data_IF_004698378088
#
_entry.id   IF_004698378088
#
_cell.length_a   1.000
_cell.length_b   1.000
_cell.length_c   1.000
_cell.angle_alpha   90.00
_cell.angle_beta   90.00
_cell.angle_gamma   90.00
#
_symmetry.space_group_name_H-M   'P 1'
#
loop_
_entity.id
_entity.type
_entity.pdbx_description
1 polymer ?
#
# COMPACT_ATOMS: atom_id res chain seq x y z
N UNK A 1 -12.16 -17.57 12.36
CA UNK A 1 -11.04 -16.78 11.47
C UNK A 1 -11.14 -18.48 10.40
N UNK A 2 -10.98 -18.60 9.10
CA UNK A 2 -10.66 -19.74 8.18
C UNK A 2 -10.66 -19.39 7.31
N UNK A 3 -9.38 -20.41 6.56
CA UNK A 3 -8.67 -19.73 5.21
C UNK A 3 -9.38 -19.98 4.13
N UNK A 4 -8.79 -19.02 3.24
CA UNK A 4 -9.49 -18.94 1.85
C UNK A 4 -10.00 -20.01 1.15
N UNK A 5 -10.92 -20.20 0.52
CA UNK A 5 -11.19 -21.19 -0.47
C UNK A 5 -10.27 -21.94 -1.48
N UNK A 6 -9.70 -20.67 -2.26
CA UNK A 6 -9.03 -20.37 -2.98
C UNK A 6 -7.43 -19.68 -2.60
N UNK A 7 -5.89 -20.11 -3.48
CA UNK A 7 -5.54 -18.98 -3.11
C UNK A 7 -4.40 -18.27 -5.18
N UNK A 8 -4.43 -16.97 -4.80
CA UNK A 8 -3.54 -16.40 -6.11
C UNK A 8 -2.00 -16.60 -5.18
N UNK A 9 -1.67 -17.13 -6.25
CA UNK A 9 0.03 -17.24 -6.55
C UNK A 9 0.33 -16.10 -7.03
N UNK A 10 -0.05 -15.68 -8.85
CA UNK A 10 0.24 -14.40 -9.09
C UNK A 10 -0.79 -13.68 -9.86
N UNK A 11 -0.12 -12.11 -9.48
CA UNK A 11 -1.30 -10.91 -10.22
C UNK A 11 -0.67 -10.68 -11.19
N UNK A 12 -1.05 -10.42 -12.35
CA UNK A 12 -1.06 -9.69 -13.64
C UNK A 12 -1.92 -8.11 -13.62
N UNK A 13 -2.09 -7.13 -13.59
CA UNK A 13 -2.39 -5.89 -13.76
C UNK A 13 -2.30 -5.06 -15.09
N UNK A 14 -3.11 -5.06 -15.96
CA UNK A 14 -3.03 -3.65 -17.25
C UNK A 14 -3.93 -2.64 -16.57
N UNK A 15 -3.53 -1.63 -16.16
CA UNK A 15 -4.22 0.11 -15.93
C UNK A 15 -4.32 0.78 -16.76
N UNK A 16 -5.04 1.00 -17.32
CA UNK A 16 -5.16 2.32 -18.58
C UNK A 16 -5.89 3.77 -18.10
N UNK A 17 -5.04 4.32 -17.30
CA UNK A 17 -5.96 5.22 -16.62
C UNK A 17 -6.60 6.28 -17.61
N UNK A 18 -7.81 6.72 -17.22
CA UNK A 18 -8.53 7.58 -17.26
C UNK A 18 -9.10 8.14 -16.07
N UNK A 19 -9.32 9.38 -15.80
CA UNK A 19 -10.00 10.07 -14.86
C UNK A 19 -11.20 9.74 -14.58
N UNK A 20 -12.51 9.55 -15.39
CA UNK A 20 -13.79 9.22 -15.10
C UNK A 20 -14.15 7.61 -15.36
N UNK A 21 -12.79 6.91 -16.34
CA UNK A 21 -13.52 5.49 -16.38
C UNK A 21 -12.04 4.80 -16.85
N UNK A 22 -10.98 4.99 -15.58
CA UNK A 22 -10.08 3.85 -15.80
C UNK A 22 -10.64 2.33 -15.99
N UNK A 23 -9.59 1.94 -17.07
CA UNK A 23 -9.73 0.74 -17.35
C UNK A 23 -8.60 -0.85 -16.24
N UNK A 24 -9.24 -1.83 -16.24
CA UNK A 24 -8.50 -2.47 -15.01
C UNK A 24 -8.71 -4.17 -15.81
N UNK A 25 -7.38 -4.72 -16.46
CA UNK A 25 -7.49 -5.85 -16.79
C UNK A 25 -6.57 -6.61 -15.55
N UNK A 26 -7.51 -7.92 -15.12
CA UNK A 26 -6.27 -8.74 -13.74
C UNK A 26 -6.54 -10.11 -14.21
N UNK A 27 -5.49 -10.88 -14.71
CA UNK A 27 -5.50 -11.97 -14.73
C UNK A 27 -4.73 -12.37 -13.36
N UNK A 28 -5.35 -13.41 -12.72
CA UNK A 28 -5.25 -13.97 -11.66
C UNK A 28 -4.86 -15.81 -11.78
N UNK A 29 -3.32 -15.84 -11.40
CA UNK A 29 -3.04 -17.56 -11.39
C UNK A 29 -3.57 -18.28 -10.51
N UNK A 30 -4.97 -18.54 -10.37
CA UNK A 30 -5.40 -19.30 -9.20
C UNK A 30 -5.18 -20.55 -9.05
N UNK A 31 -5.78 -21.32 -7.26
CA UNK A 31 -5.82 -22.66 -7.00
C UNK A 31 -6.64 -22.91 -6.17
N UNK A 32 -7.70 -24.14 -5.72
CA UNK A 32 -7.75 -24.50 -4.60
C UNK A 32 -6.58 -24.51 -3.20
N UNK A 33 -7.35 -23.99 -2.20
CA UNK A 33 -6.77 -23.81 -1.01
C UNK A 33 -6.68 -25.59 -0.02
N UNK A 34 -5.98 -25.78 -0.37
CA UNK A 34 -5.64 -27.21 0.57
C UNK A 34 -6.21 -27.18 2.20
N UNK A 35 -6.17 -26.18 2.42
CA UNK A 35 -6.54 -25.86 3.76
C UNK A 35 -8.06 -25.38 3.70
N UNK A 36 -8.72 -24.99 2.41
CA UNK A 36 -9.96 -24.35 2.57
C UNK A 36 -10.92 -24.93 2.82
N UNK A 37 -12.19 -24.49 3.20
CA UNK A 37 -13.72 -25.55 3.36
C UNK A 37 -14.29 -26.23 2.30
N UNK A 38 -13.48 -25.75 1.02
CA UNK A 38 -13.67 -26.01 -0.68
C UNK A 38 -15.00 -24.73 -0.99
N UNK A 39 -16.12 -24.99 -2.11
CA UNK A 39 -16.94 -24.58 -2.02
C UNK A 39 -16.61 -23.40 -3.18
N UNK A 40 -17.80 -22.49 -3.66
CA UNK A 40 -17.64 -21.36 -4.65
C UNK A 40 -16.27 -20.97 -4.91
N UNK A 41 -15.85 -19.90 -5.81
CA UNK A 41 -14.94 -19.07 -5.82
C UNK A 41 -16.14 -17.59 -5.46
N UNK A 42 -15.77 -16.99 -4.33
CA UNK A 42 -16.16 -15.64 -3.99
C UNK A 42 -14.99 -14.90 -4.60
N UNK A 43 -14.92 -13.54 -4.70
CA UNK A 43 -14.25 -12.43 -5.11
C UNK A 43 -14.43 -10.88 -4.77
N UNK A 44 -13.77 -10.47 -3.61
CA UNK A 44 -14.66 -9.16 -3.00
C UNK A 44 -14.32 -8.21 -4.52
N UNK A 45 -15.29 -6.80 -4.47
CA UNK A 45 -15.16 -5.97 -5.61
C UNK A 45 -16.29 -4.99 -5.87
N UNK A 46 -16.24 -4.05 -5.03
CA UNK A 46 -16.91 -2.80 -4.93
C UNK A 46 -16.85 -1.86 -5.83
N UNK A 47 -17.97 -1.01 -6.15
CA UNK A 47 -17.88 0.27 -7.06
C UNK A 47 -17.54 -0.24 -8.48
N UNK A 48 -17.65 -1.37 -9.20
CA UNK A 48 -17.04 -1.65 -10.28
C UNK A 48 -17.85 -2.07 -11.51
N UNK A 49 -17.55 -1.41 -12.62
CA UNK A 49 -18.19 -2.07 -13.56
C UNK A 49 -17.97 -3.07 -14.15
N UNK A 50 -18.52 -4.41 -13.93
CA UNK A 50 -18.12 -5.46 -15.15
C UNK A 50 -18.22 -5.93 -16.08
N UNK A 51 -16.99 -5.50 -17.19
CA UNK A 51 -17.48 -6.22 -18.71
C UNK A 51 -17.03 -7.19 -18.78
N UNK A 52 -16.12 -8.23 -18.16
CA UNK A 52 -16.09 -9.75 -18.63
C UNK A 52 -15.48 -10.36 -17.78
N UNK A 53 -15.80 -11.81 -17.79
CA UNK A 53 -14.59 -12.63 -16.89
C UNK A 53 -14.52 -13.68 -17.86
N UNK A 54 -13.11 -14.43 -18.19
CA UNK A 54 -12.73 -15.34 -18.37
C UNK A 54 -11.76 -16.56 -17.41
N UNK A 55 -12.27 -17.15 -17.67
CA UNK A 55 -11.07 -18.75 -17.06
C UNK A 55 -10.20 -19.67 -18.61
N UNK A 56 -9.56 -19.38 -17.80
CA UNK A 56 -8.59 -20.49 -19.02
C UNK A 56 -8.35 -20.23 -20.04
N UNK A 57 -8.52 -18.39 -20.66
CA UNK A 57 -8.69 -17.54 -21.92
C UNK A 57 -10.33 -18.27 -22.89
N UNK A 58 -11.13 -18.71 -22.42
CA UNK A 58 -12.74 -19.14 -22.16
C UNK A 58 -13.25 -17.80 -22.01
N UNK A 59 -14.25 -17.27 -21.69
CA UNK A 59 -15.17 -16.36 -21.72
C UNK A 59 -16.47 -16.84 -21.21
N UNK A 60 -16.80 -16.65 -19.85
CA UNK A 60 -17.69 -17.21 -19.00
C UNK A 60 -19.18 -16.67 -19.68
N UNK A 61 -20.27 -17.42 -19.67
CA UNK A 61 -21.14 -16.36 -20.23
C UNK A 61 -22.42 -16.18 -18.52
N UNK A 62 -23.00 -14.81 -19.08
CA UNK A 62 -23.74 -14.26 -17.57
C UNK A 62 -23.88 -15.55 -16.64
N UNK A 63 -24.63 -16.44 -16.89
CA UNK A 63 -25.16 -17.64 -15.75
C UNK A 63 -24.06 -18.58 -15.50
N UNK A 64 -23.12 -18.27 -15.46
CA UNK A 64 -21.84 -19.17 -15.01
C UNK A 64 -20.98 -18.19 -13.56
N UNK A 65 -21.64 -16.91 -13.67
CA UNK A 65 -21.47 -16.64 -12.40
C UNK A 65 -22.47 -15.24 -11.75
N UNK A 66 -22.18 -14.82 -10.47
CA UNK A 66 -22.97 -13.88 -10.19
C UNK A 66 -22.57 -12.65 -9.52
N UNK A 67 -22.89 -11.70 -9.40
CA UNK A 67 -22.09 -10.44 -9.29
C UNK A 67 -23.36 -9.39 -8.16
N UNK A 68 -23.51 -9.47 -7.08
CA UNK A 68 -24.04 -8.54 -6.07
C UNK A 68 -24.11 -7.36 -6.09
N UNK A 69 -22.77 -6.23 -6.50
CA UNK A 69 -22.24 -5.73 -6.37
C UNK A 69 -21.09 -5.24 -5.66
N UNK A 70 -20.66 -6.06 -4.49
CA UNK A 70 -19.99 -6.18 -3.74
C UNK A 70 -19.41 -7.56 -3.77
N UNK A 71 -19.25 -8.81 -4.57
CA UNK A 71 -18.94 -9.90 -4.74
C UNK A 71 -18.94 -10.06 -5.98
N UNK A 72 -17.98 -10.93 -6.90
CA UNK A 72 -18.02 -12.18 -7.68
C UNK A 72 -17.89 -13.41 -7.18
N UNK A 73 -19.17 -14.10 -7.73
CA UNK A 73 -19.28 -15.29 -7.15
C UNK A 73 -19.02 -16.82 -8.73
N UNK A 74 -18.16 -17.25 -8.49
CA UNK A 74 -18.26 -17.93 -9.38
C UNK A 74 -18.35 -19.66 -8.89
N UNK A 75 -19.98 -20.23 -9.48
CA UNK A 75 -20.23 -21.52 -8.81
C UNK A 75 -19.35 -22.65 -9.00
N UNK A 76 -18.83 -22.94 -10.02
CA UNK A 76 -18.06 -23.99 -10.78
C UNK A 76 -16.78 -23.73 -10.97
N UNK A 77 -15.93 -23.35 -10.66
CA UNK A 77 -14.36 -23.07 -10.88
C UNK A 77 -13.78 -24.02 -10.63
N UNK A 78 -12.36 -24.21 -11.66
CA UNK A 78 -12.13 -25.78 -11.88
C UNK A 78 -11.30 -26.00 -10.53
N UNK A 79 -11.40 -27.61 -10.62
CA UNK A 79 -10.45 -27.99 -9.59
C UNK A 79 -9.01 -27.57 -9.78
N UNK A 80 -8.40 -28.02 -10.76
CA UNK A 80 -7.01 -27.62 -11.06
C UNK A 80 -6.38 -26.06 -10.97
N UNK A 81 -5.29 -25.40 -11.13
CA UNK A 81 -4.79 -24.92 -11.19
C UNK A 81 -5.51 -23.71 -12.53
N UNK A 82 -5.90 -22.83 -12.65
CA UNK A 82 -6.25 -22.12 -13.90
C UNK A 82 -6.14 -20.32 -13.57
N UNK A 83 -6.55 -20.09 -14.62
CA UNK A 83 -6.23 -17.90 -14.88
C UNK A 83 -7.65 -18.29 -14.80
N UNK A 84 -7.81 -16.92 -13.72
CA UNK A 84 -9.07 -15.84 -14.24
C UNK A 84 -8.77 -14.57 -14.70
N UNK A 85 -9.46 -14.47 -15.55
CA UNK A 85 -9.21 -12.67 -16.21
C UNK A 85 -10.34 -12.05 -16.08
N UNK A 86 -10.68 -11.09 -15.31
CA UNK A 86 -11.50 -9.90 -15.27
C UNK A 86 -11.33 -8.74 -16.17
N UNK A 87 -11.89 -8.01 -16.51
CA UNK A 87 -12.17 -6.56 -17.18
C UNK A 87 -12.95 -5.81 -16.58
N UNK A 88 -13.05 -4.95 -15.84
CA UNK A 88 -13.66 -4.09 -15.14
C UNK A 88 -12.99 -2.30 -15.51
N UNK A 89 -14.04 -1.50 -15.12
CA UNK A 89 -14.01 0.03 -15.12
C UNK A 89 -14.02 0.62 -13.61
N UNK A 90 -13.61 1.44 -13.22
CA UNK A 90 -13.34 2.23 -11.70
C UNK A 90 -13.74 3.58 -12.27
N UNK A 91 -14.08 4.75 -11.34
CA UNK A 91 -13.85 6.01 -11.56
C UNK A 91 -12.98 6.72 -10.48
N UNK A 92 -12.14 7.23 -11.13
CA UNK A 92 -11.08 7.40 -9.77
C UNK A 92 -11.40 9.15 -9.69
N UNK A 93 -11.94 10.40 -10.42
CA UNK A 93 -12.46 11.24 -9.86
C UNK A 93 -13.54 11.39 -9.71
N UNK A 94 -14.80 10.74 -9.61
CA UNK A 94 -15.99 10.65 -8.80
C UNK A 94 -15.59 9.91 -7.38
N UNK A 95 -14.03 9.61 -6.96
CA UNK A 95 -13.84 8.54 -5.81
C UNK A 95 -13.30 9.39 -4.34
N UNK A 96 -14.44 10.37 -3.98
CA UNK A 96 -14.15 11.40 -2.99
C UNK A 96 -14.26 10.62 -1.87
N UNK A 97 -13.85 8.93 -1.33
CA UNK A 97 -13.70 8.18 -0.25
C UNK A 97 -12.52 8.43 0.14
N UNK A 98 -11.36 8.14 -1.14
CA UNK A 98 -9.94 8.34 -1.15
C UNK A 98 -9.21 6.87 -0.56
N UNK A 99 -10.23 5.78 -0.99
CA UNK A 99 -10.04 4.03 -0.81
C UNK A 99 -9.76 3.70 -2.54
N UNK A 100 -9.23 3.09 -2.69
CA UNK A 100 -8.71 2.06 -3.80
C UNK A 100 -8.32 3.02 -4.71
N UNK A 101 -8.24 3.57 -6.24
CA UNK A 101 -7.61 4.26 -7.28
C UNK A 101 -8.73 5.91 -6.91
N UNK A 102 -7.93 6.71 -6.74
CA UNK A 102 -8.57 8.08 -6.54
C UNK A 102 -7.84 8.82 -7.61
N UNK A 103 -8.31 10.32 -7.74
CA UNK A 103 -7.32 11.17 -8.37
C UNK A 103 -7.21 12.29 -7.05
N UNK A 104 -6.19 13.06 -6.60
CA UNK A 104 -5.89 14.05 -5.79
C UNK A 104 -5.12 15.01 -6.67
N UNK A 105 -5.85 16.36 -7.00
CA UNK A 105 -5.49 17.56 -7.44
C UNK A 105 -4.52 16.84 -8.83
N UNK A 106 -5.50 16.10 -9.87
CA UNK A 106 -4.91 15.50 -10.40
C UNK A 106 -3.56 14.44 -10.80
N UNK A 107 -3.14 13.87 -9.64
CA UNK A 107 -2.58 12.67 -9.34
C UNK A 107 -3.59 11.78 -9.02
N UNK A 108 -3.03 10.49 -9.93
CA UNK A 108 -3.78 9.34 -9.83
C UNK A 108 -2.73 8.63 -8.49
N UNK A 109 -3.69 8.37 -7.07
CA UNK A 109 -3.29 7.74 -5.65
C UNK A 109 -4.10 6.34 -6.06
N UNK A 110 -3.35 5.67 -4.94
CA UNK A 110 -3.92 4.70 -4.65
C UNK A 110 -3.54 4.30 -2.59
N UNK A 111 -5.27 3.85 -2.31
CA UNK A 111 -4.85 3.40 -1.18
C UNK A 111 -5.91 2.42 -0.64
N UNK A 112 -5.02 1.43 -0.49
CA UNK A 112 -5.72 -0.55 -0.64
C UNK A 112 -5.87 -0.88 1.05
N UNK A 113 -5.64 -0.27 2.08
CA UNK A 113 -5.33 -0.66 3.75
C UNK A 113 -6.90 0.12 4.04
N UNK A 114 -7.59 -0.42 4.40
CA UNK A 114 -7.47 -2.31 5.09
C UNK A 114 -8.12 -2.90 3.67
N UNK A 115 -9.39 -2.66 3.26
CA UNK A 115 -9.95 -3.26 2.17
C UNK A 115 -10.37 -2.24 0.69
N UNK A 116 -9.33 -1.61 0.54
CA UNK A 116 -9.59 -0.62 -0.96
C UNK A 116 -9.40 -1.13 -1.72
N UNK A 117 -8.66 -2.61 -1.82
CA UNK A 117 -8.32 -2.98 -3.27
C UNK A 117 -9.77 -3.70 -4.06
N UNK A 118 -10.47 -3.95 -3.25
CA UNK A 118 -11.70 -4.48 -3.76
C UNK A 118 -12.14 -3.46 -5.03
N UNK A 119 -11.77 -2.14 -4.10
CA UNK A 119 -12.42 -0.99 -5.22
C UNK A 119 -11.48 -0.41 -6.64
N UNK A 120 -10.61 -1.66 -6.79
CA UNK A 120 -9.88 -1.42 -8.18
C UNK A 120 -10.04 -2.27 -9.10
N UNK A 121 -9.85 -3.91 -8.79
CA UNK A 121 -10.81 -5.14 -9.33
C UNK A 121 -10.88 -6.12 -8.14
N UNK A 122 -11.54 -7.26 -8.47
CA UNK A 122 -12.05 -8.44 -8.27
C UNK A 122 -11.02 -8.67 -7.48
N UNK A 123 -11.32 -9.37 -5.94
CA UNK A 123 -9.76 -10.01 -5.67
C UNK A 123 -10.18 -10.84 -4.12
N UNK A 124 -9.14 -11.46 -3.60
CA UNK A 124 -9.78 -11.85 -2.21
C UNK A 124 -9.00 -10.83 -1.00
N UNK A 125 -9.56 -9.66 -1.17
CA UNK A 125 -9.12 -8.59 -0.46
C UNK A 125 -9.61 -8.78 1.01
N UNK A 126 -8.04 -9.75 1.48
CA UNK A 126 -7.93 -10.08 3.04
C UNK A 126 -5.89 -10.52 2.85
N UNK A 127 -5.75 -9.95 4.19
CA UNK A 127 -3.98 -10.00 4.02
C UNK A 127 -3.10 -11.33 4.51
N UNK A 128 -3.83 -12.43 4.21
CA UNK A 128 -3.57 -13.60 4.27
C UNK A 128 -3.53 -14.19 3.08
N UNK A 129 -4.09 -13.29 1.74
CA UNK A 129 -4.04 -13.54 0.54
C UNK A 129 -2.77 -12.87 -0.26
N UNK A 130 -1.69 -13.89 -0.20
CA UNK A 130 -0.62 -12.99 -0.39
C UNK A 130 -0.23 -13.46 -2.29
N UNK A 131 0.05 -12.57 -2.72
CA UNK A 131 0.13 -13.12 -3.89
C UNK A 131 1.80 -11.85 -5.19
N UNK A 132 2.39 -12.43 -5.92
CA UNK A 132 3.08 -12.30 -6.99
C UNK A 132 2.34 -10.75 -7.47
N UNK A 133 2.98 -9.72 -7.45
CA UNK A 133 2.36 -8.62 -8.40
C UNK A 133 3.56 -8.08 -9.54
N UNK A 134 2.95 -8.46 -10.98
CA UNK A 134 3.70 -7.36 -12.08
C UNK A 134 2.42 -6.40 -12.58
N UNK A 135 2.40 -5.03 -12.73
CA UNK A 135 1.55 -4.03 -12.71
C UNK A 135 2.09 -3.30 -14.38
N UNK A 136 1.25 -3.32 -15.26
CA UNK A 136 1.52 -2.61 -16.48
C UNK A 136 0.32 -1.27 -15.98
N UNK A 137 1.02 0.21 -15.96
CA UNK A 137 0.46 1.30 -16.04
C UNK A 137 0.22 1.89 -17.47
N UNK A 138 -0.60 2.42 -18.19
CA UNK A 138 -0.94 3.11 -19.03
C UNK A 138 -1.54 4.21 -19.04
N UNK A 139 -1.27 5.65 -19.26
CA UNK A 139 -1.38 6.84 -19.61
C UNK A 139 -1.27 7.51 -20.83
N UNK A 140 -1.99 8.66 -21.11
CA UNK A 140 -1.29 9.98 -21.77
C UNK A 140 -0.01 10.60 -21.21
N UNK A 141 1.00 10.56 -21.83
CA UNK A 141 2.16 10.77 -21.07
C UNK A 141 2.32 12.70 -20.75
N UNK A 142 1.20 13.63 -21.33
CA UNK A 142 0.65 14.69 -20.88
C UNK A 142 -0.20 15.34 -19.32
N UNK A 143 -1.11 14.00 -19.75
CA UNK A 143 -1.47 13.63 -18.23
C UNK A 143 -0.61 13.07 -16.58
N UNK A 144 0.36 12.36 -16.96
CA UNK A 144 0.77 11.59 -16.30
C UNK A 144 2.02 11.28 -16.59
N UNK A 145 3.32 12.01 -16.71
CA UNK A 145 4.72 11.95 -17.06
C UNK A 145 5.03 10.66 -16.31
N UNK A 146 4.92 10.57 -15.16
CA UNK A 146 5.53 9.50 -14.43
C UNK A 146 4.53 8.85 -13.89
N UNK A 147 4.62 7.31 -14.04
CA UNK A 147 3.75 6.01 -13.57
C UNK A 147 4.63 5.50 -12.77
N UNK A 148 4.41 5.04 -11.59
CA UNK A 148 4.83 3.96 -10.27
C UNK A 148 3.96 3.20 -9.80
N UNK A 149 4.30 2.64 -9.35
CA UNK A 149 4.08 1.08 -8.90
C UNK A 149 4.56 0.28 -7.80
N UNK A 150 4.62 -1.21 -7.28
CA UNK A 150 5.11 -1.96 -6.23
C UNK A 150 6.14 -2.47 -7.40
N UNK A 151 8.17 -2.27 -6.59
CA UNK A 151 8.96 -3.36 -7.02
C UNK A 151 9.85 -2.52 -8.14
N UNK A 152 10.68 -3.26 -8.47
CA UNK A 152 11.10 -3.13 -9.49
C UNK A 152 10.41 -2.82 -11.28
N UNK A 153 11.04 -1.45 -11.79
CA UNK A 153 10.13 -1.22 -13.12
C UNK A 153 11.35 -2.10 -14.13
N UNK A 154 10.39 -3.23 -14.92
CA UNK A 154 10.95 -4.19 -15.97
C UNK A 154 11.06 -3.57 -17.05
N UNK A 155 9.84 -2.38 -17.72
CA UNK A 155 9.81 -2.48 -18.66
C UNK A 155 9.52 -0.93 -18.89
N UNK A 156 9.54 0.28 -19.80
CA UNK A 156 8.60 1.27 -20.41
C UNK A 156 9.07 1.24 -21.61
N UNK A 157 7.77 2.53 -21.96
CA UNK A 157 8.02 2.78 -23.65
C UNK A 157 6.96 3.53 -24.15
N UNK A 158 6.94 4.45 -25.21
CA UNK A 158 5.99 5.36 -25.91
C UNK A 158 5.11 4.60 -26.64
N UNK A 159 3.64 4.57 -26.90
CA UNK A 159 2.72 3.86 -27.48
C UNK A 159 2.19 5.17 -28.57
N UNK A 160 1.49 4.66 -29.23
CA UNK A 160 0.58 5.43 -30.23
C UNK A 160 -0.37 6.43 -29.73
N UNK A 161 -0.56 7.34 -30.21
CA UNK A 161 -1.87 8.77 -29.58
C UNK A 161 -1.00 9.70 -28.45
N UNK A 162 0.50 9.12 -28.09
CA UNK A 162 0.62 10.40 -27.24
C UNK A 162 0.82 9.73 -25.72
N UNK A 163 0.75 8.26 -26.01
CA UNK A 163 0.30 7.50 -24.46
C UNK A 163 1.78 6.77 -24.98
N UNK A 164 2.01 6.40 -22.88
CA UNK A 164 3.15 5.76 -22.77
C UNK A 164 3.16 4.55 -21.58
N UNK A 165 3.63 3.71 -21.45
CA UNK A 165 3.49 2.94 -20.22
C UNK A 165 4.88 2.94 -19.59
N UNK A 166 4.36 1.98 -18.22
CA UNK A 166 5.39 1.21 -17.33
C UNK A 166 4.95 -0.09 -16.83
N UNK A 167 5.64 -0.66 -16.91
CA UNK A 167 5.67 -1.97 -16.39
C UNK A 167 6.42 -2.36 -14.91
N UNK A 168 5.82 -2.27 -14.19
CA UNK A 168 6.75 -3.00 -12.88
C UNK A 168 6.41 -4.40 -11.98
N UNK A 169 7.32 -5.14 -11.32
CA UNK A 169 7.61 -6.34 -11.37
C UNK A 169 7.97 -6.46 -9.68
N UNK A 170 7.03 -6.85 -8.76
CA UNK A 170 7.51 -7.38 -7.45
C UNK A 170 7.38 -8.41 -6.88
N UNK A 171 8.89 -9.08 -7.22
CA UNK A 171 8.67 -10.99 -7.06
C UNK A 171 8.52 -10.91 -5.97
N UNK A 172 8.35 -10.12 -4.80
CA UNK A 172 7.84 -10.67 -3.42
C UNK A 172 6.24 -10.87 -2.97
N UNK A 173 6.19 -11.93 -2.74
CA UNK A 173 4.15 -11.96 -2.01
C UNK A 173 4.11 -10.64 -1.20
N UNK A 174 2.22 -10.58 -1.76
CA UNK A 174 2.14 -9.37 -0.75
C UNK A 174 0.81 -9.69 -0.56
N UNK A 175 -0.11 -9.18 0.39
CA UNK A 175 -1.42 -9.01 0.59
C UNK A 175 -1.48 -7.39 -0.15
N UNK A 176 -2.69 -7.39 -1.03
CA UNK A 176 -3.51 -6.50 -1.87
C UNK A 176 -3.23 -5.07 -1.17
N UNK A 177 -3.53 -5.41 -0.11
CA UNK A 177 -3.11 -3.72 0.66
C UNK A 177 -2.20 -3.00 0.79
N UNK A 178 -0.86 -3.83 0.58
CA UNK A 178 0.11 -3.07 0.10
C UNK A 178 0.36 -2.91 -1.33
N UNK A 179 -0.44 -2.77 -2.01
CA UNK A 179 -0.36 -2.64 -3.74
C UNK A 179 -0.18 -0.68 -3.71
N UNK A 180 -0.09 -0.36 -4.55
CA UNK A 180 0.11 1.10 -4.95
C UNK A 180 0.62 1.17 -6.38
N UNK A 181 -0.42 2.59 -6.77
CA UNK A 181 -0.41 3.41 -8.10
C UNK A 181 -0.61 4.47 -7.82
N UNK A 182 0.98 5.40 -7.89
CA UNK A 182 0.99 6.47 -8.75
C UNK A 182 1.36 7.04 -10.16
N UNK A 183 0.07 7.65 -10.52
CA UNK A 183 0.83 8.32 -11.88
C UNK A 183 -0.13 9.92 -11.90
N UNK A 184 0.96 10.83 -12.49
CA UNK A 184 0.61 12.39 -12.54
C UNK A 184 1.96 13.18 -12.94
N UNK A 185 2.14 14.39 -12.93
CA UNK A 185 3.24 15.42 -13.04
C UNK A 185 4.00 15.43 -11.73
N UNK A 186 4.88 14.59 -11.79
CA UNK A 186 5.95 14.55 -10.39
C UNK A 186 7.11 15.01 -10.20
N UNK A 187 7.69 15.85 -9.72
CA UNK A 187 9.50 15.93 -9.69
C UNK A 187 9.90 14.89 -8.57
N UNK A 188 10.93 14.66 -8.54
CA UNK A 188 11.84 14.18 -7.94
C UNK A 188 13.18 14.45 -7.40
N UNK A 189 13.60 13.71 -6.21
CA UNK A 189 15.30 13.93 -5.58
C UNK A 189 15.41 12.35 -5.76
N UNK A 190 16.81 12.36 -6.08
CA UNK A 190 17.16 10.82 -6.11
C UNK A 190 18.58 11.52 -5.26
N UNK A 191 18.84 9.82 -4.39
CA UNK A 191 20.14 9.61 -4.09
C UNK A 191 20.07 7.96 -4.29
N UNK A 192 21.07 7.54 -3.05
CA UNK A 192 21.46 6.22 -3.08
C UNK A 192 21.76 5.41 -1.72
N UNK A 193 21.53 4.12 -1.22
CA UNK A 193 22.23 3.95 0.16
C UNK A 193 22.87 2.19 -0.58
N UNK A 194 23.30 1.97 0.22
CA UNK A 194 24.83 1.10 0.14
C UNK A 194 23.91 -0.18 1.27
N UNK A 195 23.76 -1.03 1.22
CA UNK A 195 23.07 -2.38 2.22
C UNK A 195 24.51 -2.69 2.66
N UNK A 196 23.83 -3.71 3.77
CA UNK A 196 25.13 -4.31 4.69
C UNK A 196 25.53 -5.94 4.10
N UNK A 197 24.79 -6.20 2.83
CA UNK A 197 25.52 -6.91 2.15
C UNK A 197 26.10 -6.42 0.31
N UNK A 198 26.08 -4.98 0.47
CA UNK A 198 26.91 -4.19 -0.18
C UNK A 198 25.80 -4.23 -1.82
N UNK A 199 24.15 -4.39 -1.88
CA UNK A 199 23.77 -3.60 -2.69
C UNK A 199 23.47 -2.68 -2.94
N UNK A 200 23.23 -1.37 -3.69
CA UNK A 200 23.23 -0.69 -4.40
C UNK A 200 21.45 -0.16 -4.59
N UNK A 201 20.84 0.19 -3.78
CA UNK A 201 19.75 0.83 -3.65
C UNK A 201 19.26 2.16 -4.28
N UNK A 202 18.27 2.79 -4.95
CA UNK A 202 18.16 3.98 -5.44
C UNK A 202 17.16 4.19 -4.42
N UNK A 203 17.21 5.42 -4.04
CA UNK A 203 16.01 6.19 -3.24
C UNK A 203 15.41 7.35 -4.05
N UNK A 204 14.38 7.43 -4.00
CA UNK A 204 13.69 8.58 -4.73
C UNK A 204 12.39 9.32 -3.66
N UNK A 205 12.20 10.58 -4.02
CA UNK A 205 11.53 11.07 -3.55
C UNK A 205 10.85 12.00 -4.20
N UNK A 206 9.25 11.50 -4.80
CA UNK A 206 8.17 12.55 -5.78
C UNK A 206 7.51 13.40 -4.70
N UNK A 207 7.52 13.99 -5.63
CA UNK A 207 6.31 15.58 -5.14
C UNK A 207 6.38 16.63 -6.51
N UNK A 208 5.05 17.75 -5.95
CA UNK A 208 4.33 17.99 -6.86
C UNK A 208 6.14 19.18 -7.30
N UNK A 209 6.19 19.10 -8.52
CA UNK A 209 7.17 20.28 -9.23
C UNK A 209 7.11 21.67 -8.28
N UNK A 210 8.62 21.27 -8.04
CA UNK A 210 8.47 23.21 -7.33
C UNK A 210 9.04 23.19 -5.52
N UNK A 211 8.85 21.61 -5.09
CA UNK A 211 9.08 21.08 -3.57
C UNK A 211 10.06 20.34 -3.62
N UNK A 212 10.91 20.23 -4.82
CA UNK A 212 12.47 19.27 -4.94
C UNK A 212 13.01 20.04 -3.77
N UNK A 213 13.43 21.18 -3.13
CA UNK A 213 14.49 22.24 -2.19
C UNK A 213 13.70 21.38 -0.64
N UNK A 214 12.69 20.82 -0.61
CA UNK A 214 12.08 21.05 0.77
C UNK A 214 12.40 19.32 1.38
N UNK A 215 12.91 18.88 -0.02
CA UNK A 215 12.93 17.00 0.14
C UNK A 215 14.07 16.37 0.85
N UNK A 216 15.16 17.05 1.23
CA UNK A 216 16.74 16.90 1.50
C UNK A 216 16.39 16.02 2.99
N UNK A 217 15.76 17.02 3.80
CA UNK A 217 15.46 15.72 5.17
C UNK A 217 14.67 15.06 5.38
N UNK A 218 13.85 14.43 4.38
CA UNK A 218 13.66 13.44 3.97
C UNK A 218 14.31 12.31 3.47
N UNK A 219 14.85 12.72 2.57
CA UNK A 219 16.08 11.53 1.88
C UNK A 219 17.22 11.02 3.19
N UNK A 220 17.43 12.09 3.97
CA UNK A 220 18.43 11.69 5.03
C UNK A 220 17.86 11.06 5.98
N UNK A 221 16.73 11.46 6.65
CA UNK A 221 15.99 10.28 7.18
C UNK A 221 15.74 8.97 6.96
N UNK A 222 15.32 8.60 5.45
CA UNK A 222 15.40 7.27 5.00
C UNK A 222 16.73 6.70 4.82
N UNK A 223 17.42 7.28 4.62
CA UNK A 223 18.82 6.89 4.77
C UNK A 223 19.13 6.23 6.26
N UNK A 224 19.12 6.81 7.34
CA UNK A 224 19.16 6.78 8.57
C UNK A 224 18.22 5.79 9.00
N UNK A 225 16.92 5.37 8.99
CA UNK A 225 16.10 4.48 9.15
C UNK A 225 16.82 3.34 8.41
N UNK A 226 17.22 3.46 6.98
CA UNK A 226 17.90 2.32 6.41
C UNK A 226 19.00 1.25 7.33
N UNK A 227 19.72 2.54 7.78
CA UNK A 227 21.21 2.31 8.19
C UNK A 227 20.81 2.03 9.73
N UNK A 228 20.22 2.51 10.39
CA UNK A 228 19.73 1.62 11.82
C UNK A 228 19.29 0.15 11.72
N UNK A 229 18.16 -0.30 11.01
CA UNK A 229 17.26 -1.15 11.10
C UNK A 229 18.62 -1.95 10.57
N UNK A 230 19.69 -2.18 9.81
CA UNK A 230 20.48 -2.69 9.45
C UNK A 230 21.54 -2.91 10.76
N UNK A 231 21.88 -1.98 11.66
CA UNK A 231 22.74 -2.24 12.79
C UNK A 231 21.87 -2.68 13.91
N UNK A 232 21.07 -2.42 13.95
CA UNK A 232 19.98 -2.49 15.42
C UNK A 232 19.68 -4.26 15.00
N UNK A 233 18.95 -3.99 14.04
CA UNK A 233 17.90 -5.77 13.54
C UNK A 233 18.41 -6.56 12.60
N UNK A 234 19.70 -6.05 12.11
CA UNK A 234 20.02 -6.90 10.97
C UNK A 234 18.97 -6.86 9.40
N UNK A 235 18.51 -5.80 9.96
CA UNK A 235 17.63 -6.15 8.47
C UNK A 235 18.00 -5.12 7.39
N UNK A 236 17.74 -5.80 6.48
CA UNK A 236 18.53 -5.56 5.27
C UNK A 236 17.13 -5.29 4.10
N UNK A 237 17.34 -4.04 3.29
CA UNK A 237 16.44 -4.09 2.36
C UNK A 237 16.32 -5.04 1.23
N UNK A 238 14.97 -5.00 0.16
CA UNK A 238 14.89 -6.48 -0.90
C UNK A 238 14.81 -5.99 -2.07
N UNK A 239 14.64 -4.73 -2.66
CA UNK A 239 14.35 -4.18 -3.46
C UNK A 239 15.33 -3.28 -3.98
N UNK A 240 15.56 -3.03 -5.56
CA UNK A 240 16.53 -2.39 -6.34
C UNK A 240 16.13 -0.62 -6.15
N UNK A 241 15.34 -0.28 -6.07
CA UNK A 241 14.68 0.95 -5.72
C UNK A 241 13.30 1.30 -4.63
N UNK A 242 13.69 2.15 -3.26
CA UNK A 242 12.61 2.59 -2.60
C UNK A 242 12.22 3.94 -2.98
N UNK A 243 10.68 4.21 -2.84
CA UNK A 243 9.72 5.08 -3.54
C UNK A 243 9.55 6.06 -1.70
N UNK A 244 9.28 6.89 -2.52
CA UNK A 244 8.46 7.78 -1.31
C UNK A 244 7.92 8.97 -2.43
N UNK A 245 6.40 9.02 -2.37
CA UNK A 245 6.16 9.76 -2.70
C UNK A 245 4.81 10.64 -1.80
N UNK A 246 4.86 12.40 -1.89
CA UNK A 246 4.32 13.16 -1.06
C UNK A 246 3.36 13.64 -1.62
N UNK A 247 1.71 13.42 -1.34
CA UNK A 247 0.73 14.53 -2.22
C UNK A 247 0.04 14.71 -0.98
N UNK A 248 -0.81 16.29 -1.42
CA UNK A 248 -1.47 16.76 -0.69
C UNK A 248 -2.48 16.41 -0.07
N UNK A 249 -3.68 15.50 -0.45
CA UNK A 249 -5.07 15.11 -0.30
C UNK A 249 -4.29 13.50 0.44
N UNK A 250 -4.12 13.32 1.43
CA UNK A 250 -4.38 11.75 1.51
C UNK A 250 -4.78 11.70 2.82
N UNK A 251 -6.14 10.92 3.64
CA UNK A 251 -6.59 10.41 4.46
C UNK A 251 -5.33 9.93 5.89
N UNK A 252 -4.70 9.32 5.70
CA UNK A 252 -3.73 9.05 6.24
C UNK A 252 -2.23 9.89 6.87
N UNK A 253 -1.76 9.72 7.89
CA UNK A 253 -0.56 10.22 7.67
C UNK A 253 0.50 9.65 6.83
N UNK A 254 0.83 8.09 6.39
CA UNK A 254 1.62 7.93 5.29
C UNK A 254 0.99 5.83 5.53
N UNK A 255 1.62 5.60 4.62
CA UNK A 255 1.16 4.29 3.93
C UNK A 255 2.37 3.51 3.45
N UNK A 256 2.64 2.55 4.15
CA UNK A 256 3.83 1.82 3.61
C UNK A 256 3.90 0.64 2.61
N UNK A 257 2.92 1.29 1.42
CA UNK A 257 2.80 0.42 0.36
C UNK A 257 3.93 -0.04 0.05
N UNK A 258 4.45 -1.40 -0.62
CA UNK A 258 5.52 -1.92 -0.20
C UNK A 258 6.94 -1.51 -1.68
N UNK A 259 7.99 -0.87 -1.22
CA UNK A 259 8.44 -0.07 -2.14
C UNK A 259 8.03 1.49 -2.80
N UNK A 260 6.34 1.52 -2.28
CA UNK A 260 6.44 2.75 -3.04
C UNK A 260 5.33 3.81 -1.94
N UNK A 261 6.13 4.16 -0.86
CA UNK A 261 5.41 4.50 0.37
C UNK A 261 4.60 6.00 0.12
N UNK A 262 3.38 6.18 0.35
CA UNK A 262 2.97 7.43 0.26
C UNK A 262 2.32 8.22 1.41
N UNK A 263 2.93 9.46 1.37
CA UNK A 263 2.69 10.14 2.44
C UNK A 263 1.85 11.65 2.08
N UNK A 264 1.10 11.95 3.46
CA UNK A 264 0.62 13.48 3.24
C UNK A 264 2.09 14.33 3.06
N UNK A 265 2.11 15.81 2.56
CA UNK A 265 3.11 16.23 1.87
C UNK A 265 3.78 17.40 3.09
N UNK A 266 2.74 17.27 4.00
CA UNK A 266 3.39 17.93 5.79
C UNK A 266 3.98 16.79 6.57
N UNK A 267 4.87 15.64 5.98
CA UNK A 267 4.95 14.53 6.40
C UNK A 267 6.62 14.76 5.91
N UNK A 268 7.01 14.84 4.92
CA UNK A 268 8.21 15.00 3.82
C UNK A 268 8.18 16.31 3.85
N UNK A 269 7.75 17.23 3.73
CA UNK A 269 8.59 18.71 2.82
C UNK A 269 8.84 19.62 4.04
N UNK A 270 10.27 19.84 4.47
CA UNK A 270 10.39 20.90 5.48
C UNK A 270 11.90 21.62 4.61
N UNK A 271 11.80 22.72 5.36
CA UNK A 271 12.59 23.60 4.85
C UNK A 271 12.86 24.50 6.27
N UNK A 272 14.32 25.16 6.29
CA UNK A 272 14.89 25.41 7.78
C UNK A 272 13.94 27.07 8.55
N UNK A 273 13.54 27.73 7.14
CA UNK A 273 12.68 29.08 7.29
C UNK A 273 11.32 29.17 7.74
N UNK A 274 11.03 27.84 7.63
CA UNK A 274 9.17 27.53 7.54
C UNK A 274 8.93 26.49 8.71
N UNK A 275 9.77 25.33 8.65
CA UNK A 275 9.95 23.96 9.74
C UNK A 275 10.24 24.43 10.90
N UNK A 276 9.34 23.49 12.12
CA UNK A 276 9.98 23.74 13.46
C UNK A 276 10.81 22.60 13.51
N UNK A 277 11.51 22.71 14.63
CA UNK A 277 12.07 21.02 14.94
C UNK A 277 10.94 19.98 15.55
N UNK A 278 9.67 20.45 15.89
CA UNK A 278 8.62 19.47 16.06
C UNK A 278 8.48 18.78 14.32
N UNK A 279 8.29 19.31 13.55
CA UNK A 279 8.44 19.18 11.88
C UNK A 279 9.16 18.08 11.73
N UNK A 280 10.78 18.62 12.32
CA UNK A 280 11.16 17.81 11.63
C UNK A 280 11.70 16.41 12.52
N UNK A 281 11.35 16.39 13.66
CA UNK A 281 11.33 15.27 14.48
C UNK A 281 10.30 14.30 14.13
N UNK A 282 8.73 14.69 13.51
CA UNK A 282 7.87 14.00 13.22
C UNK A 282 8.01 13.68 11.64
N UNK A 283 8.67 14.39 11.12
CA UNK A 283 8.94 13.93 9.17
C UNK A 283 10.28 12.62 9.75
N UNK A 284 11.09 12.31 10.56
CA UNK A 284 12.10 11.58 10.93
C UNK A 284 11.71 10.25 11.43
N UNK A 285 10.91 10.28 12.31
CA UNK A 285 10.07 9.54 12.86
C UNK A 285 8.92 8.65 12.16
N UNK A 286 8.36 9.13 10.97
CA UNK A 286 7.40 8.63 10.40
C UNK A 286 7.79 8.30 9.19
N UNK A 287 8.88 8.86 8.95
CA UNK A 287 9.71 8.05 7.66
C UNK A 287 10.13 6.74 7.91
N UNK A 288 10.75 6.59 8.94
CA UNK A 288 11.19 5.59 9.73
C UNK A 288 10.47 4.59 10.51
N UNK A 289 8.91 4.88 10.66
CA UNK A 289 7.57 3.91 10.90
C UNK A 289 7.61 3.15 9.56
N UNK A 290 7.37 3.93 8.30
CA UNK A 290 6.76 3.54 7.60
C UNK A 290 7.93 2.50 6.82
N UNK A 291 9.39 3.04 6.50
CA UNK A 291 10.39 2.02 6.64
C UNK A 291 10.38 1.04 7.42
N UNK A 292 10.12 0.77 8.37
CA UNK A 292 10.47 -0.36 9.65
C UNK A 292 8.85 -1.68 8.84
N UNK A 293 8.36 -0.82 8.54
CA UNK A 293 7.04 -1.88 8.25
C UNK A 293 7.35 -2.67 6.51
N UNK A 294 8.52 -2.52 6.23
CA UNK A 294 8.98 -3.22 4.93
C UNK A 294 9.06 -4.82 5.62
N UNK A 295 9.72 -4.87 7.02
CA UNK A 295 9.42 -5.67 7.74
C UNK A 295 8.91 -6.12 8.48
N UNK A 296 8.03 -5.63 9.53
CA UNK A 296 7.44 -5.46 10.52
C UNK A 296 5.64 -5.11 9.58
N UNK A 297 4.98 -5.78 8.89
CA UNK A 297 3.95 -4.99 8.05
C UNK A 297 4.02 -6.36 6.47
N UNK A 298 4.82 -5.79 5.83
CA UNK A 298 5.02 -6.18 4.83
C UNK A 298 5.78 -7.66 4.01
N UNK A 299 7.19 -7.59 4.74
CA UNK A 299 7.44 -9.15 4.61
C UNK A 299 7.01 -10.24 5.86
N UNK A 300 6.51 -9.93 6.50
CA UNK A 300 5.76 -10.35 7.78
C UNK A 300 4.54 -9.60 8.05
N UNK A 301 2.97 -9.95 7.32
CA UNK A 301 2.04 -9.32 7.42
C UNK A 301 1.09 -10.34 8.08
N UNK A 302 0.10 -9.60 8.58
CA UNK A 302 -0.99 -9.83 9.49
C UNK A 302 -2.04 -11.22 8.58
N UNK A 303 -2.68 -12.22 8.97
CA UNK A 303 -3.20 -12.99 8.93
C UNK A 303 -4.87 -12.18 8.69
N UNK A 304 -5.34 -12.10 9.67
CA UNK A 304 -6.38 -11.12 9.76
C UNK A 304 -6.36 -9.95 10.49
N UNK A 305 -7.17 -9.17 10.02
CA UNK A 305 -7.30 -7.40 10.85
C UNK A 305 -7.66 -7.28 12.12
N UNK A 306 -7.92 -8.93 12.70
CA UNK A 306 -7.57 -8.68 14.38
C UNK A 306 -6.23 -8.44 14.68
N UNK A 307 -5.55 -8.88 13.64
CA UNK A 307 -3.81 -8.59 14.17
C UNK A 307 -3.64 -7.41 14.02
N UNK A 308 -4.10 -6.74 13.51
CA UNK A 308 -3.33 -5.27 13.35
C UNK A 308 -2.09 -4.21 14.29
N UNK A 309 -2.57 -4.57 15.52
CA UNK A 309 -1.77 -4.40 16.45
C UNK A 309 -0.04 -5.29 16.14
N UNK A 310 0.12 -6.10 15.81
CA UNK A 310 1.16 -6.77 15.37
C UNK A 310 1.97 -6.19 14.38
N UNK A 311 1.27 -5.63 13.39
CA UNK A 311 2.25 -5.12 12.79
C UNK A 311 2.31 -3.64 13.11
N UNK A 312 1.62 -2.83 13.81
CA UNK A 312 1.41 -1.40 14.08
C UNK A 312 2.14 -1.31 15.37
N UNK A 313 1.78 -1.91 16.65
CA UNK A 313 2.64 -1.99 17.82
C UNK A 313 4.36 -2.01 18.01
N UNK A 314 4.31 -3.15 17.05
CA UNK A 314 5.67 -3.47 17.03
C UNK A 314 6.53 -2.24 15.97
N UNK A 315 5.79 -1.73 15.24
CA UNK A 315 6.63 -1.33 14.09
C UNK A 315 6.78 0.47 14.57
N UNK A 316 5.60 1.00 15.49
CA UNK A 316 5.61 1.80 16.50
C UNK A 316 6.80 2.16 17.19
N UNK A 317 6.99 0.55 18.43
CA UNK A 317 8.04 0.57 19.19
C UNK A 317 8.99 0.39 18.75
N UNK A 318 9.10 0.62 17.09
CA UNK A 318 10.66 0.71 16.24
C UNK A 318 11.26 1.66 16.16
N UNK A 319 10.04 2.62 15.73
CA UNK A 319 9.95 3.99 15.28
C UNK A 319 10.28 5.11 16.85
N UNK A 320 10.06 4.05 17.97
CA UNK A 320 10.00 5.29 19.10
C UNK A 320 11.69 4.49 19.99
N UNK A 321 12.04 3.36 19.66
CA UNK A 321 13.36 3.43 19.83
C UNK A 321 14.36 3.92 18.82
N UNK A 322 13.93 3.34 17.50
CA UNK A 322 14.60 5.01 16.23
C UNK A 322 15.05 6.34 16.81
N UNK A 323 13.93 6.69 17.25
CA UNK A 323 13.58 8.20 17.49
C UNK A 323 14.58 8.43 18.64
N UNK A 324 14.53 7.69 19.69
CA UNK A 324 15.13 7.70 21.06
C UNK A 324 17.11 7.48 20.57
N UNK A 325 17.69 6.81 19.84
CA UNK A 325 19.08 6.60 19.34
C UNK A 325 19.10 8.03 18.66
N UNK A 326 18.19 8.43 17.69
CA UNK A 326 18.80 9.67 16.88
C UNK A 326 18.64 11.06 17.38
N UNK A 327 17.71 10.86 18.43
CA UNK A 327 17.18 12.10 19.45
C UNK A 327 17.98 12.41 21.10
N UNK A 328 16.64 12.20 21.59
CA UNK A 328 16.91 12.43 23.60
C UNK A 328 15.80 10.95 23.70
N UNK A 329 16.69 9.81 23.94
CA UNK A 329 15.92 8.92 24.36
C UNK A 329 15.09 9.18 26.25
N UNK A 330 15.26 10.11 26.84
CA UNK A 330 14.76 10.06 28.11
C UNK A 330 13.56 11.35 27.23
N UNK A 331 14.07 11.92 26.56
CA UNK A 331 12.46 13.28 25.74
C UNK A 331 11.72 12.57 25.41
N UNK A 332 11.60 11.46 24.21
CA UNK A 332 11.23 10.70 23.32
C UNK A 332 10.44 9.98 24.19
N UNK A 333 10.63 8.81 25.27
CA UNK A 333 9.58 8.20 26.36
C UNK A 333 9.02 8.93 27.09
N UNK A 334 9.25 10.17 27.03
CA UNK A 334 8.70 11.40 27.79
C UNK A 334 7.21 11.64 27.29
N UNK A 335 7.54 11.95 26.24
CA UNK A 335 6.46 12.11 24.81
C UNK A 335 5.78 10.91 24.70
N UNK A 336 5.53 10.02 25.03
CA UNK A 336 5.18 8.22 24.15
C UNK A 336 4.36 8.14 25.24
N UNK A 337 5.15 8.06 26.68
CA UNK A 337 3.94 7.91 28.30
C UNK A 337 3.24 9.36 28.29
N UNK A 338 3.50 10.42 28.11
CA UNK A 338 2.46 11.57 27.84
C UNK A 338 1.32 11.73 26.89
N UNK A 339 1.51 11.19 25.73
CA UNK A 339 0.30 10.80 24.40
C UNK A 339 -0.56 9.57 24.92
N UNK A 340 -0.03 8.18 25.63
CA UNK A 340 -0.52 7.43 26.16
C UNK A 340 -1.56 7.85 27.19
N UNK A 341 -0.74 8.61 27.85
CA UNK A 341 -2.18 8.82 29.11
C UNK A 341 -3.27 9.84 28.53
N UNK A 342 -2.91 10.68 27.69
CA UNK A 342 -3.66 11.80 27.32
C UNK A 342 -4.70 10.97 26.26
N UNK A 343 -4.21 10.03 25.28
CA UNK A 343 -5.39 9.50 24.07
C UNK A 343 -5.82 8.38 24.99
N UNK A 344 -4.87 7.18 25.16
CA UNK A 344 -5.07 5.62 25.26
C UNK A 344 -6.02 5.67 26.05
N UNK A 345 -5.71 6.33 27.36
CA UNK A 345 -6.22 5.83 28.77
C UNK A 345 -7.57 6.33 28.88
N UNK A 346 -8.05 7.47 28.07
CA UNK A 346 -9.26 7.83 28.07
C UNK A 346 -10.32 7.32 27.04
N UNK A 347 -9.54 6.39 25.66
CA UNK A 347 -10.30 5.82 25.48
C UNK A 347 -10.86 4.22 25.94
N UNK A 348 -9.77 3.47 26.92
CA UNK A 348 -9.67 2.41 27.47
C UNK A 348 -10.13 2.37 28.58
N UNK A 349 -10.86 3.94 29.10
CA UNK A 349 -12.08 4.09 30.17
C UNK A 349 -13.07 4.65 29.64
N UNK A 350 -13.36 4.36 28.31
CA UNK A 350 -14.69 4.77 27.42
C UNK A 350 -15.36 4.19 26.74
N UNK A 351 -16.35 4.44 26.16
CA UNK A 351 -17.35 3.48 25.47
C UNK A 351 -17.14 2.69 24.06
N UNK A 352 -15.89 2.96 23.77
CA UNK A 352 -14.94 2.50 22.72
C UNK A 352 -13.52 1.12 23.54
N UNK A 353 -13.22 1.24 24.67
CA UNK A 353 -12.47 0.40 24.83
C UNK A 353 -12.71 -1.02 24.82
N UNK A 354 -11.61 -1.25 24.19
CA UNK A 354 -10.99 -2.87 23.39
C UNK A 354 -9.67 -3.15 23.47
N UNK A 355 -9.71 -4.66 23.65
CA UNK A 355 -8.21 -4.55 23.73
C UNK A 355 -7.31 -4.80 22.57
N UNK A 356 -6.33 -4.35 22.70
CA UNK A 356 -4.84 -4.39 21.47
C UNK A 356 -5.71 -4.91 20.26
N UNK A 357 -5.80 -6.31 21.02
CA UNK A 357 -5.99 -7.68 19.84
C UNK A 357 -7.67 -7.73 19.50
N UNK A 358 -8.50 -6.56 19.32
CA UNK A 358 -10.49 -7.23 19.06
C UNK A 358 -10.52 -8.14 19.15
N UNK A 359 -12.07 -8.49 19.46
CA UNK A 359 -12.46 -9.53 19.49
C UNK A 359 -13.55 -9.71 18.74
N UNK A 360 -13.82 -8.12 17.67
CA UNK A 360 -15.15 -8.58 17.13
C UNK A 360 -15.16 -6.96 16.51
N UNK A 361 -15.45 -7.15 15.21
CA UNK A 361 -15.25 -5.08 14.57
C UNK A 361 -16.35 -5.45 13.58
N UNK A 362 -17.11 -4.13 13.53
CA UNK A 362 -18.06 -3.90 12.01
C UNK A 362 -17.29 -3.31 10.83
N UNK A 363 -16.22 -2.07 11.16
CA UNK A 363 -15.69 -1.43 10.16
C UNK A 363 -14.23 -1.24 10.80
N UNK A 364 -13.64 -1.90 9.97
CA UNK A 364 -11.91 -2.24 9.98
C UNK A 364 -11.45 -1.11 10.63
N UNK A 365 -11.61 0.32 9.87
CA UNK A 365 -11.45 1.35 9.90
C UNK A 365 -11.14 2.06 10.86
N UNK A 366 -12.16 1.85 12.37
CA UNK A 366 -12.28 2.39 13.47
C UNK A 366 -11.38 1.77 14.33
N UNK A 367 -10.48 0.64 13.79
CA UNK A 367 -9.82 -0.09 14.81
C UNK A 367 -7.94 0.74 14.89
N UNK A 368 -8.05 1.23 13.84
CA UNK A 368 -6.81 2.07 13.88
C UNK A 368 -6.73 3.32 14.72
N UNK A 369 -6.71 2.65 16.10
CA UNK A 369 -6.73 3.23 17.55
C UNK A 369 -5.55 3.58 18.14
N UNK A 370 -5.32 4.34 19.32
CA UNK A 370 -4.15 4.39 19.74
C UNK A 370 -3.81 3.36 21.43
N UNK A 371 -4.44 2.19 21.09
CA UNK A 371 -4.83 1.01 21.88
C UNK A 371 -4.30 0.13 20.74
N UNK A 372 -4.41 0.26 19.77
CA UNK A 372 -4.01 -1.05 18.59
C UNK A 372 -2.48 -0.22 18.55
N UNK A 373 -2.15 0.88 18.41
CA UNK A 373 -0.95 1.32 18.42
C UNK A 373 0.04 1.84 18.89
N UNK A 374 -0.24 2.18 20.14
CA UNK A 374 0.63 2.93 21.48
C UNK A 374 0.97 2.16 22.58
#
# INVERSE_FOLDING_TARGET
YAPPAYLIDEVRLEIELDPAATSVRATLKMRRNPEGRGGPLGLDGQKLTLHGVKIDGESLSSNAYQTDGEHLTIPEAPEGSFTLETHVTCGPEANTQLLGLYLSNGIYCTQCEAEGFRRITYYLDRPDAMAVFTTRIVAEEKMAPVLLSNGNQVASGKLPGGRHFAEWHDPFPKPAYLFALVAGNLAFIEDKFVTMSGRSVTLRIFVEPGNEDRCGYAMEALKRSMRWDEDVFGREYDLDIFMIVAVSAFNMGAMENKGLNVFNDKYVLARPDTATDADYAAIEAIIAHEYFHNWTGNRITCRDWFQLCLKEGLTVFRDQEFTSDMRSRPVKRISDVRLLRSHQFPEDQGPLAHPVRPDSYIEINNFYTATVYE
#
